data_IF_126862352682
#
_entry.id   IF_126862352682
#
_cell.length_a   1.000
_cell.length_b   1.000
_cell.length_c   1.000
_cell.angle_alpha   90.00
_cell.angle_beta   90.00
_cell.angle_gamma   90.00
#
_symmetry.space_group_name_H-M   'P 1'
#
loop_
_entity.id
_entity.type
_entity.pdbx_description
1 polymer ?
#
# COMPACT_ATOMS: atom_id res chain seq x y z
N UNK A 1 -59.30 -43.25 -27.37
CA UNK A 1 -59.01 -42.00 -27.01
C UNK A 1 -57.62 -41.76 -26.93
N UNK A 2 -57.11 -42.19 -27.14
CA UNK A 2 -56.22 -42.77 -28.42
C UNK A 2 -54.96 -41.38 -28.76
N UNK A 3 -53.64 -42.21 -29.32
CA UNK A 3 -53.26 -43.03 -29.85
C UNK A 3 -51.55 -42.71 -29.56
N UNK A 4 -50.77 -43.79 -29.71
CA UNK A 4 -50.07 -43.89 -30.27
C UNK A 4 -48.48 -43.06 -30.59
N UNK A 5 -47.28 -43.95 -30.56
CA UNK A 5 -46.75 -45.24 -31.03
C UNK A 5 -45.10 -44.88 -30.81
N UNK A 6 -44.51 -45.45 -31.15
CA UNK A 6 -43.21 -45.80 -31.76
C UNK A 6 -41.95 -45.16 -31.89
N UNK A 7 -40.67 -44.48 -31.35
CA UNK A 7 -39.37 -45.50 -31.74
C UNK A 7 -38.96 -45.52 -34.03
N UNK A 8 -37.88 -44.28 -33.64
CA UNK A 8 -36.78 -45.35 -34.25
C UNK A 8 -36.62 -44.19 -35.67
N UNK A 9 -34.71 -44.38 -35.86
CA UNK A 9 -34.19 -44.06 -36.94
C UNK A 9 -33.74 -42.74 -37.60
N UNK A 10 -32.60 -42.46 -37.53
CA UNK A 10 -30.99 -41.69 -38.23
C UNK A 10 -31.28 -41.60 -39.86
N UNK A 11 -31.19 -40.21 -40.02
CA UNK A 11 -30.51 -39.88 -41.23
C UNK A 11 -29.75 -38.96 -41.05
N UNK A 12 -27.86 -39.22 -41.37
CA UNK A 12 -27.39 -38.05 -41.34
C UNK A 12 -27.08 -37.41 -42.39
N UNK A 13 -26.33 -35.91 -42.48
CA UNK A 13 -26.64 -35.19 -43.47
C UNK A 13 -25.39 -34.01 -42.45
N UNK A 14 -23.98 -33.82 -43.16
CA UNK A 14 -23.09 -33.45 -42.78
C UNK A 14 -23.29 -31.95 -43.49
N UNK A 15 -22.82 -31.06 -42.86
CA UNK A 15 -22.80 -29.80 -42.92
C UNK A 15 -21.25 -28.79 -42.49
N UNK A 16 -20.08 -29.44 -42.97
CA UNK A 16 -18.82 -28.23 -42.32
C UNK A 16 -19.13 -27.32 -42.65
N UNK A 17 -19.63 -26.15 -42.19
CA UNK A 17 -18.64 -24.79 -41.52
C UNK A 17 -18.52 -24.42 -40.07
N UNK A 18 -17.07 -24.27 -39.93
CA UNK A 18 -16.35 -23.39 -39.30
C UNK A 18 -16.86 -21.91 -39.40
N UNK A 19 -17.13 -21.30 -37.83
CA UNK A 19 -16.80 -20.23 -37.91
C UNK A 19 -17.45 -19.41 -36.05
N UNK A 20 -16.46 -19.59 -35.68
CA UNK A 20 -16.24 -18.15 -34.72
C UNK A 20 -17.25 -18.30 -33.59
N UNK A 21 -16.82 -19.14 -32.56
CA UNK A 21 -17.79 -18.80 -30.96
C UNK A 21 -16.93 -17.52 -30.71
N UNK A 22 -17.63 -16.75 -30.23
CA UNK A 22 -17.64 -15.35 -29.83
C UNK A 22 -18.17 -15.88 -28.01
N UNK A 23 -16.50 -16.33 -27.54
CA UNK A 23 -16.03 -16.55 -26.09
C UNK A 23 -16.17 -14.59 -25.81
N UNK A 24 -16.77 -14.18 -25.10
CA UNK A 24 -17.04 -12.85 -24.21
C UNK A 24 -15.78 -13.15 -23.30
N UNK A 25 -14.76 -12.39 -23.69
CA UNK A 25 -13.99 -12.08 -23.04
C UNK A 25 -14.00 -10.95 -22.23
N UNK A 26 -14.84 -11.23 -20.70
CA UNK A 26 -14.60 -10.22 -19.68
C UNK A 26 -13.12 -9.48 -19.63
N UNK A 27 -13.10 -8.43 -20.17
CA UNK A 27 -11.91 -7.59 -19.78
C UNK A 27 -12.34 -6.80 -18.15
N UNK A 28 -11.75 -7.80 -18.04
CA UNK A 28 -11.31 -6.87 -16.35
C UNK A 28 -10.49 -5.65 -16.71
N UNK A 29 -11.41 -4.94 -16.71
CA UNK A 29 -10.65 -3.06 -16.03
C UNK A 29 -9.43 -3.39 -15.04
N UNK A 30 -8.12 -3.70 -15.21
CA UNK A 30 -7.21 -3.42 -14.16
C UNK A 30 -7.35 -1.85 -13.91
N UNK A 31 -7.96 -1.49 -12.97
CA UNK A 31 -7.82 -0.29 -12.49
C UNK A 31 -6.46 -0.14 -11.76
N UNK A 32 -5.48 0.45 -12.37
CA UNK A 32 -4.22 0.79 -12.07
C UNK A 32 -4.33 2.13 -10.99
N UNK A 33 -4.69 2.06 -9.66
CA UNK A 33 -4.35 3.11 -8.94
C UNK A 33 -2.95 3.53 -9.02
N UNK A 34 -2.16 4.44 -9.83
CA UNK A 34 -1.83 5.29 -9.49
C UNK A 34 -2.16 6.15 -8.58
N UNK A 35 -1.71 5.85 -7.11
CA UNK A 35 -1.73 7.27 -6.68
C UNK A 35 -0.10 7.79 -6.25
N UNK A 36 0.04 8.81 -7.14
CA UNK A 36 0.92 9.98 -7.05
C UNK A 36 0.29 11.48 -6.77
N UNK A 37 0.34 11.52 -5.91
CA UNK A 37 0.22 13.38 -5.26
C UNK A 37 -1.53 13.25 -5.49
N UNK A 38 -2.15 13.03 -4.60
CA UNK A 38 -3.33 13.71 -4.57
C UNK A 38 -3.33 14.00 -2.96
N UNK A 39 -3.23 14.83 -2.11
CA UNK A 39 -3.86 14.96 -1.03
C UNK A 39 -5.36 15.33 -1.01
N UNK A 40 -5.57 14.51 -1.22
CA UNK A 40 -7.46 14.56 -1.24
C UNK A 40 -7.65 14.25 0.40
N UNK A 41 -7.98 15.81 0.57
CA UNK A 41 -8.90 15.83 2.18
C UNK A 41 -10.18 15.48 2.07
N UNK A 42 -10.60 14.54 2.23
CA UNK A 42 -11.91 14.30 2.26
C UNK A 42 -12.13 14.31 3.83
N UNK A 43 -12.76 16.04 4.10
CA UNK A 43 -13.34 16.39 5.03
C UNK A 43 -14.67 15.34 4.92
N UNK A 44 -15.41 14.24 5.34
CA UNK A 44 -16.24 13.02 5.44
C UNK A 44 -16.98 14.08 6.70
N UNK A 45 -18.47 14.35 6.58
CA UNK A 45 -19.44 14.80 7.22
C UNK A 45 -19.68 14.43 8.71
N UNK A 46 -18.71 13.85 9.26
CA UNK A 46 -17.92 13.76 10.60
C UNK A 46 -17.01 14.37 11.05
N UNK A 47 -16.59 15.03 10.39
CA UNK A 47 -15.16 15.72 10.89
C UNK A 47 -13.92 14.70 10.91
N UNK A 48 -13.72 13.61 10.55
CA UNK A 48 -12.96 12.55 10.48
C UNK A 48 -11.99 12.88 9.05
N UNK A 49 -11.16 13.06 9.36
CA UNK A 49 -9.69 13.31 8.11
C UNK A 49 -8.81 12.47 8.57
N UNK A 50 -7.78 12.48 7.37
CA UNK A 50 -6.66 11.30 6.93
C UNK A 50 -5.45 12.83 6.44
N UNK A 51 -4.46 12.58 7.09
CA UNK A 51 -2.89 12.68 6.33
C UNK A 51 -1.66 12.01 6.27
N UNK A 52 -0.78 12.12 5.70
CA UNK A 52 0.42 11.20 5.43
C UNK A 52 1.33 12.17 6.03
N UNK A 53 2.29 11.44 6.78
CA UNK A 53 3.44 11.90 7.18
C UNK A 53 4.47 11.21 6.54
N UNK A 54 5.21 12.06 5.89
CA UNK A 54 6.26 11.32 5.02
C UNK A 54 7.81 11.78 5.71
N UNK A 55 9.06 11.47 5.88
CA UNK A 55 9.92 12.02 5.92
C UNK A 55 10.76 10.79 5.56
N UNK A 56 12.67 11.44 5.20
CA UNK A 56 13.21 10.35 5.18
C UNK A 56 13.89 9.73 6.22
N UNK A 57 14.23 10.61 6.97
CA UNK A 57 15.42 10.58 8.51
C UNK A 57 14.92 9.22 9.29
N UNK A 58 15.42 8.28 9.54
CA UNK A 58 15.08 7.28 10.70
C UNK A 58 15.05 7.80 12.14
N UNK A 59 13.50 7.31 12.59
CA UNK A 59 13.36 7.39 14.01
C UNK A 59 14.09 6.64 14.88
N UNK A 60 14.29 7.08 15.91
CA UNK A 60 15.03 6.33 17.70
C UNK A 60 13.43 5.28 17.70
N UNK A 61 13.87 4.22 17.75
CA UNK A 61 12.07 3.56 17.97
C UNK A 61 11.97 3.83 19.63
N UNK A 62 12.59 3.94 20.26
CA UNK A 62 12.04 4.55 21.79
C UNK A 62 10.99 5.53 22.19
N UNK A 63 11.37 7.09 20.78
CA UNK A 63 11.00 7.84 21.52
C UNK A 63 9.70 7.30 20.64
N UNK A 64 9.37 7.12 19.31
CA UNK A 64 8.19 7.17 18.80
C UNK A 64 7.12 5.98 19.51
N UNK A 65 7.59 4.96 19.86
CA UNK A 65 6.63 3.77 20.54
C UNK A 65 6.35 4.78 22.13
N UNK A 66 7.43 5.39 23.22
CA UNK A 66 6.79 5.85 23.39
C UNK A 66 5.68 7.91 23.03
N UNK A 67 5.82 8.17 22.11
CA UNK A 67 5.18 9.01 21.89
C UNK A 67 3.86 8.36 20.80
N UNK A 68 4.06 7.63 20.71
CA UNK A 68 2.75 6.58 19.80
C UNK A 68 1.62 5.93 21.25
N UNK A 69 1.84 5.56 22.41
CA UNK A 69 1.49 5.25 23.75
C UNK A 69 0.50 6.88 24.52
N UNK A 70 0.84 7.74 23.75
CA UNK A 70 0.22 8.88 24.70
C UNK A 70 -0.85 9.88 23.43
N UNK A 71 -0.48 9.19 22.43
CA UNK A 71 -1.54 10.17 21.54
C UNK A 71 -3.12 10.63 21.61
N UNK A 72 -3.34 11.67 20.85
CA UNK A 72 -4.30 12.26 21.89
C UNK A 72 -5.49 11.38 20.92
N UNK A 73 -6.43 11.35 21.67
CA UNK A 73 -7.88 10.54 21.41
C UNK A 73 -8.11 10.95 19.82
N UNK A 74 -7.72 12.19 19.52
CA UNK A 74 -8.10 12.83 17.98
C UNK A 74 -7.35 12.25 16.99
N UNK A 75 -6.41 11.11 17.32
CA UNK A 75 -6.06 10.03 16.42
C UNK A 75 -6.69 8.91 16.73
N UNK A 76 -7.36 8.36 15.45
CA UNK A 76 -8.01 6.94 15.94
C UNK A 76 -7.23 5.96 15.66
N UNK A 77 -6.34 6.29 14.28
CA UNK A 77 -5.61 5.22 13.79
C UNK A 77 -4.21 5.81 13.22
N UNK A 78 -2.78 4.95 13.42
CA UNK A 78 -2.31 5.36 12.56
C UNK A 78 -1.83 3.95 11.87
N UNK A 79 -1.37 3.73 10.25
CA UNK A 79 -0.77 3.07 9.95
C UNK A 79 0.17 3.26 9.00
N UNK A 80 1.63 2.52 8.66
CA UNK A 80 2.58 2.73 7.67
C UNK A 80 3.98 1.98 7.86
N UNK A 81 4.72 2.34 6.80
CA UNK A 81 6.55 1.91 6.94
C UNK A 81 6.66 2.70 7.61
N UNK A 82 7.63 2.62 8.88
CA UNK A 82 8.72 2.87 9.15
C UNK A 82 9.97 2.29 9.15
N UNK A 83 11.14 3.07 9.53
CA UNK A 83 12.56 2.60 9.76
C UNK A 83 13.28 3.43 10.93
N UNK A 84 14.15 2.61 11.22
CA UNK A 84 14.94 2.45 12.31
C UNK A 84 16.66 2.84 12.39
N UNK A 85 17.23 3.53 12.91
CA UNK A 85 18.47 4.19 12.93
C UNK A 85 19.22 2.83 13.52
N UNK A 86 18.75 1.75 14.59
CA UNK A 86 19.28 1.17 14.92
C UNK A 86 19.12 -0.40 13.89
N UNK A 87 18.30 -0.18 13.11
CA UNK A 87 18.38 -1.45 12.00
C UNK A 87 17.80 -1.01 10.71
N UNK A 88 18.83 -0.30 10.16
CA UNK A 88 18.96 0.78 8.90
C UNK A 88 18.71 -0.10 7.70
N UNK A 89 18.97 -1.44 7.68
CA UNK A 89 18.40 -2.81 6.29
C UNK A 89 16.92 -3.26 6.36
N UNK A 90 15.91 -2.79 7.45
CA UNK A 90 14.83 -3.47 7.92
C UNK A 90 14.03 -2.34 7.57
N UNK A 91 12.85 -2.61 6.99
CA UNK A 91 11.89 -1.64 7.13
C UNK A 91 10.76 -2.85 7.68
N UNK A 92 9.64 -1.79 8.52
CA UNK A 92 8.84 -2.05 9.36
C UNK A 92 7.57 -1.54 9.15
N UNK A 93 6.24 -2.25 9.50
CA UNK A 93 4.84 -2.04 8.98
C UNK A 93 4.57 -1.38 10.25
N UNK A 94 4.24 -0.28 10.96
CA UNK A 94 3.93 0.27 12.22
C UNK A 94 2.17 0.30 12.16
N UNK A 95 1.88 -0.33 13.13
CA UNK A 95 0.23 -0.05 13.38
C UNK A 95 -0.16 0.37 14.85
N UNK A 96 -1.33 1.14 14.58
CA UNK A 96 -1.59 1.49 16.04
C UNK A 96 -3.26 1.64 16.06
N UNK A 97 -4.31 1.49 16.80
CA UNK A 97 -5.40 1.90 17.00
C UNK A 97 -5.52 1.80 18.31
N UNK A 98 -5.87 3.06 18.98
CA UNK A 98 -6.13 3.12 20.69
C UNK A 98 -4.94 3.11 21.09
N UNK A 99 -4.95 2.06 22.30
CA UNK A 99 -3.48 1.63 23.21
C UNK A 99 -3.08 0.60 22.69
N UNK A 100 -3.09 -0.22 21.40
CA UNK A 100 -2.53 -1.20 21.00
C UNK A 100 -1.25 -0.84 19.84
N UNK A 101 -0.25 -0.79 19.82
CA UNK A 101 0.69 -0.23 18.86
C UNK A 101 1.56 -2.02 18.32
N UNK A 102 1.54 -1.84 17.42
CA UNK A 102 2.25 -3.12 16.59
C UNK A 102 3.35 -3.09 15.73
N UNK A 103 4.62 -3.42 15.52
CA UNK A 103 5.22 -3.35 14.45
C UNK A 103 5.94 -5.09 14.27
N UNK A 104 5.81 -4.90 12.87
CA UNK A 104 6.07 -6.14 12.32
C UNK A 104 7.30 -5.73 10.57
N UNK A 105 7.83 -6.67 11.09
CA UNK A 105 9.17 -6.58 9.74
C UNK A 105 8.65 -6.65 8.44
N UNK A 106 8.80 -6.49 7.90
CA UNK A 106 8.43 -5.69 6.31
C UNK A 106 9.68 -6.21 5.34
N UNK A 107 10.25 -6.64 5.15
CA UNK A 107 11.48 -7.16 4.43
C UNK A 107 12.76 -5.83 4.54
N UNK A 108 13.96 -6.19 3.89
CA UNK A 108 15.08 -5.49 3.90
C UNK A 108 14.92 -4.15 2.78
N UNK A 109 15.13 -3.35 2.96
CA UNK A 109 15.03 -2.24 1.64
C UNK A 109 16.44 -2.33 0.50
N UNK A 110 16.01 -1.86 -0.86
CA UNK A 110 16.69 -2.12 -1.92
C UNK A 110 18.26 -1.63 -1.37
N UNK A 111 18.68 -0.20 -0.77
CA UNK A 111 19.68 0.51 -0.36
C UNK A 111 20.46 -0.71 0.80
N UNK A 112 20.17 -1.75 1.07
CA UNK A 112 20.73 -2.38 1.69
C UNK A 112 21.17 -3.74 0.74
N UNK A 113 21.20 -3.41 -0.13
CA UNK A 113 21.72 -4.62 -1.43
C UNK A 113 23.27 -4.19 -1.83
N UNK A 114 23.78 -5.37 -2.48
CA UNK A 114 25.00 -4.58 -3.24
C UNK A 114 24.56 -3.94 -4.84
N UNK A 115 25.51 -3.01 -4.72
CA UNK A 115 25.78 -1.72 -5.68
C UNK A 115 25.07 -2.45 -7.73
N UNK A 116 25.39 -3.52 -7.57
CA UNK A 116 25.28 -4.20 -9.00
C UNK A 116 23.85 -4.52 -8.69
N UNK A 117 22.99 -5.06 -7.98
CA UNK A 117 21.65 -5.23 -7.63
C UNK A 117 21.08 -4.06 -7.47
N UNK A 118 21.52 -2.88 -6.57
CA UNK A 118 20.43 -1.60 -6.84
C UNK A 118 20.81 -1.02 -8.40
N UNK A 119 21.73 -1.32 -9.10
CA UNK A 119 21.64 0.03 -10.66
C UNK A 119 20.63 -1.65 -11.15
N UNK A 120 20.72 -2.44 -11.34
CA UNK A 120 20.32 -3.33 -11.85
C UNK A 120 18.58 -3.55 -11.78
N UNK A 121 17.75 -2.69 -10.72
CA UNK A 121 17.08 -2.54 -9.91
C UNK A 121 16.27 -1.12 -10.31
N UNK A 122 17.27 -0.03 -10.34
CA UNK A 122 17.10 1.37 -10.82
C UNK A 122 16.88 1.61 -12.44
N UNK A 123 17.65 0.69 -13.03
CA UNK A 123 17.57 0.23 -14.67
C UNK A 123 16.36 -0.17 -15.17
N UNK A 124 15.69 -1.10 -14.74
CA UNK A 124 14.58 -2.13 -14.79
C UNK A 124 13.59 -1.12 -14.04
N UNK A 125 13.44 -0.35 -12.94
CA UNK A 125 11.97 -0.07 -12.35
C UNK A 125 12.36 1.72 -12.25
N UNK A 126 12.00 2.33 -13.06
CA UNK A 126 12.04 4.22 -13.63
C UNK A 126 11.64 4.39 -12.45
N UNK A 127 10.03 4.33 -11.92
CA UNK A 127 9.87 4.73 -10.34
C UNK A 127 10.45 4.49 -9.35
N UNK A 128 11.08 3.20 -8.89
CA UNK A 128 12.30 3.23 -7.81
C UNK A 128 13.42 4.46 -7.86
N UNK A 129 13.87 4.57 -9.47
CA UNK A 129 14.64 5.92 -9.49
C UNK A 129 14.37 7.37 -9.30
N UNK A 130 13.10 7.46 -9.47
CA UNK A 130 12.59 8.83 -9.26
C UNK A 130 12.78 8.88 -7.63
N UNK A 131 12.03 8.20 -6.95
CA UNK A 131 11.65 7.66 -5.79
C UNK A 131 13.12 7.96 -5.08
N UNK A 132 14.65 7.25 -5.60
CA UNK A 132 15.80 7.41 -4.82
C UNK A 132 16.20 8.55 -4.23
N UNK A 133 16.48 8.64 -2.28
CA UNK A 133 17.42 9.55 -2.32
C UNK A 133 18.85 9.17 -2.22
N UNK A 134 19.57 10.03 -2.56
CA UNK A 134 21.28 9.90 -2.39
C UNK A 134 21.81 9.60 -1.25
N UNK A 135 20.74 9.55 0.24
CA UNK A 135 21.90 9.45 0.75
C UNK A 135 20.91 8.45 1.32
N UNK A 136 19.38 8.09 1.58
CA UNK A 136 19.13 6.98 2.42
C UNK A 136 18.65 5.83 1.62
N UNK A 137 18.58 6.08 0.14
CA UNK A 137 18.05 5.13 -1.37
C UNK A 137 16.38 5.06 -0.98
N UNK A 138 15.81 4.08 -0.73
CA UNK A 138 14.65 4.08 -1.01
C UNK A 138 13.79 4.15 0.79
N UNK A 139 14.62 4.18 1.68
CA UNK A 139 14.50 4.25 2.89
C UNK A 139 13.49 5.34 3.26
N UNK A 140 12.21 5.04 3.95
CA UNK A 140 11.26 6.16 4.18
C UNK A 140 10.22 6.00 5.10
N UNK A 141 10.03 7.33 6.57
CA UNK A 141 8.93 7.05 6.89
C UNK A 141 7.33 7.47 6.36
N UNK A 142 6.65 6.13 6.46
CA UNK A 142 5.11 7.00 5.33
C UNK A 142 4.10 6.18 6.45
N UNK A 143 3.29 7.25 7.37
CA UNK A 143 2.78 7.09 8.13
C UNK A 143 1.30 7.47 7.66
N UNK A 144 0.11 6.87 7.65
CA UNK A 144 -1.22 7.47 7.56
C UNK A 144 -1.77 7.51 8.22
N UNK A 145 -2.38 9.28 8.92
CA UNK A 145 -2.88 9.75 10.33
C UNK A 145 -4.21 9.18 10.26
N UNK A 146 -5.53 8.94 10.76
CA UNK A 146 -6.88 8.89 11.09
C UNK A 146 -7.20 9.02 11.96
N UNK A 147 -8.09 10.20 12.04
CA UNK A 147 -8.29 10.71 13.13
C UNK A 147 -9.59 11.88 13.29
N UNK A 148 -10.20 12.72 14.75
CA UNK A 148 -10.89 13.43 13.98
C UNK A 148 -10.53 14.83 14.39
N UNK A 149 -10.63 16.41 14.02
CA UNK A 149 -10.16 17.56 14.08
C UNK A 149 -8.78 17.39 14.44
N UNK A 150 -7.51 16.75 14.01
CA UNK A 150 -6.24 16.20 14.41
C UNK A 150 -5.77 17.58 13.85
N UNK A 151 -4.38 18.40 15.13
CA UNK A 151 -3.72 19.27 14.80
C UNK A 151 -2.22 18.36 13.89
N UNK A 152 -2.40 18.50 12.54
CA UNK A 152 -1.48 18.26 11.66
C UNK A 152 -0.24 18.42 11.95
N UNK A 153 -0.25 19.76 12.47
CA UNK A 153 1.16 20.74 12.67
C UNK A 153 2.03 20.08 13.67
N UNK A 154 1.01 19.89 14.65
CA UNK A 154 1.55 19.41 15.71
C UNK A 154 1.92 18.10 16.16
N UNK A 155 1.32 17.42 15.57
CA UNK A 155 1.69 15.98 15.76
C UNK A 155 3.04 15.80 14.35
N UNK A 156 2.88 16.11 12.98
CA UNK A 156 4.07 16.63 12.51
C UNK A 156 5.47 16.53 13.15
N UNK A 157 5.55 17.98 14.11
CA UNK A 157 6.53 18.34 15.31
C UNK A 157 7.08 17.23 16.17
N UNK A 158 6.39 16.54 16.70
CA UNK A 158 6.06 15.29 17.82
C UNK A 158 6.78 14.49 17.35
N UNK A 159 6.50 13.78 16.10
CA UNK A 159 6.99 12.93 15.40
C UNK A 159 8.73 13.61 14.80
N UNK A 160 8.77 14.51 14.11
CA UNK A 160 10.06 15.32 13.59
C UNK A 160 10.78 14.96 14.82
N UNK A 161 10.58 15.17 16.08
CA UNK A 161 11.39 15.39 17.24
C UNK A 161 11.61 13.44 17.75
N UNK A 162 11.24 12.53 17.63
CA UNK A 162 11.48 11.22 16.63
C UNK A 162 12.75 11.08 15.97
N UNK A 163 12.68 11.83 14.79
CA UNK A 163 14.01 11.80 14.34
C UNK A 163 15.03 11.68 14.79
N UNK A 164 15.89 11.40 14.41
CA UNK A 164 17.59 11.16 14.45
C UNK A 164 18.43 11.27 13.30
N UNK A 165 19.71 11.36 13.29
CA UNK A 165 20.49 11.77 12.38
C UNK A 165 21.71 10.65 12.17
#
# INVERSE_FOLDING_TARGET
>A
DDDDEHEHHHHDDDDEKEEKHHKGGHHHHHHHHHHNADASYQVEEYGIGSFVYFRRRPFDRNKIIALAEKWPRSIIRCKGMIWYKEEPDMSYIFEQAGHMIQEMQSGRFLASADQASIDRVLEKYPQVRKMWDPVYGDRMQKLVFIGQNMDRKEIEEQLDACLVD
#
